data_IF_511911273206
#
_entry.id   IF_511911273206
#
_cell.length_a   1.000
_cell.length_b   1.000
_cell.length_c   1.000
_cell.angle_alpha   90.00
_cell.angle_beta   90.00
_cell.angle_gamma   90.00
#
_symmetry.space_group_name_H-M   'P 1'
#
loop_
_entity.id
_entity.type
_entity.pdbx_description
1 polymer ?
#
# COMPACT_ATOMS: atom_id res chain seq x y z
N UNK A 1 2.68 -15.43 10.01
CA UNK A 1 2.57 -14.39 9.31
C UNK A 1 2.30 -12.88 10.46
N UNK A 2 3.29 -11.98 10.43
CA UNK A 2 2.35 -10.75 11.62
C UNK A 2 1.42 -10.32 10.66
N UNK A 3 0.35 -10.08 12.31
CA UNK A 3 -0.62 -8.92 12.26
C UNK A 3 -0.20 -7.95 12.96
N UNK A 4 -0.29 -6.65 12.36
CA UNK A 4 -0.28 -5.12 13.39
C UNK A 4 -1.60 -4.71 13.47
N UNK A 5 -1.45 -4.31 14.94
CA UNK A 5 -2.75 -3.55 15.44
C UNK A 5 -2.37 -2.22 15.89
N UNK A 6 -3.07 -0.84 15.44
CA UNK A 6 -3.07 0.27 15.93
C UNK A 6 -4.33 0.60 16.40
N UNK A 7 -4.84 2.05 16.97
CA UNK A 7 -5.49 2.46 17.18
C UNK A 7 -6.97 1.70 17.03
N UNK A 8 -7.33 1.92 15.63
CA UNK A 8 -8.32 1.96 15.06
C UNK A 8 -8.52 0.72 13.97
N UNK A 9 -7.40 0.51 13.69
CA UNK A 9 -7.08 0.06 12.34
C UNK A 9 -6.38 -1.72 12.32
N UNK A 10 -6.90 -3.14 11.95
CA UNK A 10 -5.97 -4.19 12.13
C UNK A 10 -5.39 -4.86 10.73
N UNK A 11 -4.20 -4.36 10.29
CA UNK A 11 -3.28 -4.73 9.57
C UNK A 11 -3.49 -6.15 9.18
N UNK A 12 -3.82 -7.05 8.61
CA UNK A 12 -3.59 -8.46 8.84
C UNK A 12 -3.25 -9.29 7.30
N UNK A 13 -3.41 -10.61 7.24
CA UNK A 13 -3.10 -11.07 5.68
C UNK A 13 -4.82 -11.48 5.03
N UNK A 14 -4.41 -11.54 3.98
CA UNK A 14 -5.46 -11.36 2.84
C UNK A 14 -5.91 -13.07 3.12
N UNK A 15 -7.47 -12.95 2.92
CA UNK A 15 -8.13 -13.85 2.78
C UNK A 15 -8.89 -14.26 1.26
N UNK A 16 -9.35 -15.08 1.11
CA UNK A 16 -10.48 -15.03 0.17
C UNK A 16 -11.25 -14.22 -0.18
N UNK A 17 -11.93 -13.85 1.31
CA UNK A 17 -13.04 -13.49 1.52
C UNK A 17 -12.91 -11.75 1.21
N UNK A 18 -12.02 -11.25 1.07
CA UNK A 18 -11.33 -9.84 0.76
C UNK A 18 -12.00 -9.60 -1.13
N UNK A 19 -11.53 -10.88 -1.65
CA UNK A 19 -11.98 -10.37 -3.03
C UNK A 19 -12.59 -9.84 -3.51
N UNK A 20 -14.14 -9.87 -3.09
CA UNK A 20 -15.26 -9.04 -3.68
C UNK A 20 -14.95 -7.52 -3.31
N UNK A 21 -14.66 -7.28 -2.54
CA UNK A 21 -14.00 -5.50 -2.30
C UNK A 21 -12.58 -4.80 -2.95
N UNK A 22 -11.92 -5.81 -2.91
CA UNK A 22 -10.67 -5.99 -3.64
C UNK A 22 -11.23 -5.68 -5.16
N UNK A 23 -11.95 -6.53 -5.67
CA UNK A 23 -12.18 -6.64 -7.03
C UNK A 23 -12.93 -5.32 -7.45
N UNK A 24 -13.71 -5.28 -6.27
CA UNK A 24 -15.09 -3.79 -6.66
C UNK A 24 -13.71 -2.27 -6.69
N UNK A 25 -12.64 -2.70 -5.62
CA UNK A 25 -12.06 -1.35 -5.96
C UNK A 25 -11.26 -1.10 -7.24
N UNK A 26 -10.66 -2.46 -7.81
CA UNK A 26 -10.29 -2.11 -8.60
C UNK A 26 -10.97 -1.89 -10.24
N UNK A 27 -12.51 -2.46 -10.10
CA UNK A 27 -13.45 -1.99 -11.12
C UNK A 27 -13.57 -0.87 -11.26
N UNK A 28 -13.38 0.20 -10.50
CA UNK A 28 -13.63 2.04 -10.70
C UNK A 28 -11.86 2.28 -11.25
N UNK A 29 -11.81 3.15 -12.15
CA UNK A 29 -10.67 3.53 -13.06
C UNK A 29 -10.57 4.89 -11.88
N UNK A 30 -11.27 5.95 -11.29
CA UNK A 30 -10.53 6.82 -10.28
C UNK A 30 -9.79 6.26 -9.19
N UNK A 31 -10.29 5.34 -8.74
CA UNK A 31 -9.67 4.41 -7.59
C UNK A 31 -8.50 3.58 -7.73
N UNK A 32 -8.65 3.07 -9.19
CA UNK A 32 -7.23 1.97 -9.74
C UNK A 32 -6.23 3.11 -10.03
N UNK A 33 -6.79 4.09 -10.47
CA UNK A 33 -5.60 5.14 -11.22
C UNK A 33 -4.41 5.90 -10.76
N UNK A 34 -3.94 5.59 -9.78
CA UNK A 34 -2.61 5.77 -9.11
C UNK A 34 -2.13 4.19 -8.33
N UNK A 35 -2.73 3.43 -8.68
CA UNK A 35 -2.52 2.05 -8.20
C UNK A 35 -1.99 0.59 -8.95
N UNK A 36 -1.84 0.84 -10.06
CA UNK A 36 -1.59 -0.17 -11.01
C UNK A 36 -2.89 -0.12 -12.59
N UNK A 37 -4.28 0.87 -11.97
CA UNK A 37 -4.86 1.23 -13.42
C UNK A 37 -6.17 0.01 -12.92
N UNK A 38 -7.20 -0.07 -13.55
CA UNK A 38 -8.43 -0.69 -13.78
C UNK A 38 -8.14 -1.86 -14.29
N UNK A 39 -8.85 -3.05 -13.60
CA UNK A 39 -8.76 -4.33 -13.52
C UNK A 39 -10.06 -4.87 -13.71
N UNK A 40 -9.84 -6.25 -14.55
CA UNK A 40 -11.58 -6.97 -15.08
C UNK A 40 -11.06 -7.74 -13.41
N UNK A 41 -12.52 -8.49 -12.99
CA UNK A 41 -12.23 -9.71 -12.23
C UNK A 41 -10.93 -10.90 -12.32
N UNK A 42 -10.75 -11.49 -13.30
CA UNK A 42 -9.53 -11.99 -13.31
C UNK A 42 -8.20 -11.45 -13.10
N UNK A 43 -7.77 -10.02 -13.79
CA UNK A 43 -7.10 -9.33 -13.10
C UNK A 43 -6.58 -8.65 -12.33
N UNK A 44 -8.18 -8.78 -11.21
CA UNK A 44 -8.08 -8.46 -9.80
C UNK A 44 -7.49 -9.82 -9.17
N UNK A 45 -8.23 -10.58 -9.28
CA UNK A 45 -7.66 -11.86 -8.67
C UNK A 45 -6.06 -12.04 -8.88
N UNK A 46 -5.80 -12.28 -10.11
CA UNK A 46 -4.04 -12.12 -10.44
C UNK A 46 -3.23 -11.50 -9.13
N UNK A 47 -3.66 -10.09 -9.05
CA UNK A 47 -3.11 -8.93 -8.35
C UNK A 47 -3.53 -9.32 -7.16
N UNK A 48 -4.47 -9.46 -6.50
CA UNK A 48 -4.58 -9.99 -4.89
C UNK A 48 -4.11 -11.32 -4.65
N UNK A 49 -3.58 -12.69 -5.85
CA UNK A 49 -2.84 -13.33 -5.44
C UNK A 49 -1.49 -13.00 -5.69
N UNK A 50 -1.15 -11.82 -6.53
CA UNK A 50 0.48 -11.59 -6.18
C UNK A 50 0.87 -10.91 -5.08
N UNK A 51 0.16 -10.10 -3.83
CA UNK A 51 0.07 -9.52 -2.71
C UNK A 51 0.47 -11.18 -1.68
N UNK A 52 -0.44 -11.94 -1.89
CA UNK A 52 0.00 -13.22 -0.83
C UNK A 52 1.08 -13.75 -1.48
N UNK A 53 1.12 -14.11 -2.65
CA UNK A 53 2.28 -14.74 -3.42
C UNK A 53 3.58 -13.95 -2.43
N UNK A 54 3.67 -12.48 -2.65
CA UNK A 54 4.73 -11.48 -2.39
C UNK A 54 5.15 -12.12 -0.97
N UNK A 55 4.23 -12.31 -0.19
CA UNK A 55 4.10 -12.53 1.58
C UNK A 55 5.13 -13.36 1.81
N UNK A 56 4.32 -14.98 0.58
CA UNK A 56 5.48 -16.16 1.12
C UNK A 56 6.75 -16.60 0.89
N UNK A 57 7.13 -15.37 -0.08
CA UNK A 57 8.03 -15.69 -0.60
C UNK A 57 9.78 -14.54 -0.67
N UNK A 58 8.79 -13.43 0.33
CA UNK A 58 10.30 -12.36 0.81
C UNK A 58 9.68 -12.24 2.15
N UNK A 59 8.68 -12.63 2.97
CA UNK A 59 8.36 -12.70 4.35
C UNK A 59 7.60 -11.56 5.00
N UNK A 60 7.15 -10.56 4.20
CA UNK A 60 6.55 -9.15 4.32
C UNK A 60 5.86 -8.40 3.07
N UNK A 61 5.15 -7.79 2.83
CA UNK A 61 4.02 -7.31 1.87
C UNK A 61 2.93 -6.54 2.38
N UNK A 62 2.09 -6.31 1.32
CA UNK A 62 0.67 -5.47 1.74
C UNK A 62 0.23 -6.48 2.64
N UNK A 63 -0.65 -5.51 3.63
CA UNK A 63 -1.67 -6.24 4.64
C UNK A 63 -3.21 -6.10 3.82
N UNK A 64 -4.00 -6.47 4.19
CA UNK A 64 -4.86 -6.13 4.11
C UNK A 64 -5.52 -5.48 5.83
N UNK A 65 -6.40 -4.26 5.01
CA UNK A 65 -6.46 -3.49 6.38
C UNK A 65 -7.85 -3.39 7.05
N UNK A 66 -8.33 -3.72 7.85
CA UNK A 66 -9.85 -3.41 8.52
C UNK A 66 -9.75 -2.59 9.39
N UNK A 67 -11.22 -1.86 9.75
CA UNK A 67 -11.70 -0.93 10.57
C UNK A 67 -12.05 -2.27 12.23
N UNK A 68 -11.18 -1.74 13.38
CA UNK A 68 -11.12 -2.30 14.56
C UNK A 68 -12.28 -2.48 14.76
N UNK A 69 -13.47 -1.70 15.16
CA UNK A 69 -14.72 -1.65 15.81
C UNK A 69 -15.90 -2.38 15.09
N UNK A 70 -15.76 -2.08 13.26
CA UNK A 70 -16.61 -2.73 12.55
C UNK A 70 -15.98 -3.94 12.05
N UNK A 71 -14.55 -4.92 11.99
CA UNK A 71 -14.49 -5.70 11.21
C UNK A 71 -14.95 -5.47 10.25
N UNK A 72 -14.73 -4.23 9.00
CA UNK A 72 -14.81 -4.15 7.43
C UNK A 72 -13.55 -3.93 7.37
N UNK A 73 -13.16 -4.28 5.85
CA UNK A 73 -12.35 -3.97 5.25
C UNK A 73 -12.06 -2.93 4.63
N UNK A 74 -11.36 -2.24 4.72
CA UNK A 74 -11.16 -0.59 4.41
C UNK A 74 -10.17 -0.11 3.25
N UNK A 75 -9.09 -1.62 3.00
CA UNK A 75 -8.28 -0.95 1.88
C UNK A 75 -7.12 -2.06 1.86
N UNK A 76 -6.06 -1.46 1.70
CA UNK A 76 -4.58 -2.35 2.08
C UNK A 76 -3.37 -1.01 2.58
N UNK A 77 -2.56 -1.48 3.31
CA UNK A 77 -1.14 -0.90 3.58
C UNK A 77 0.03 -1.40 3.23
N UNK A 78 1.33 -1.49 2.93
CA UNK A 78 2.50 -2.62 2.94
C UNK A 78 3.72 -1.77 2.58
N UNK A 79 4.14 -2.91 2.25
CA UNK A 79 6.13 -2.89 1.81
C UNK A 79 5.97 -3.84 0.29
N UNK A 80 6.49 -3.65 -0.75
CA UNK A 80 6.82 -3.85 -1.55
C UNK A 80 8.54 -3.69 -2.50
N UNK A 81 9.29 -4.91 -2.57
CA UNK A 81 10.15 -4.88 -3.24
C UNK A 81 10.24 -6.23 -3.69
N UNK A 82 9.73 -6.37 -5.24
CA UNK A 82 9.91 -7.24 -5.84
C UNK A 82 11.43 -7.53 -6.73
N UNK A 83 11.93 -8.45 -7.42
CA UNK A 83 12.90 -8.45 -8.13
C UNK A 83 13.05 -7.18 -9.36
N UNK A 84 14.21 -6.61 -9.36
CA UNK A 84 13.80 -5.18 -9.93
C UNK A 84 12.93 -3.84 -9.71
N UNK A 85 12.70 -4.20 -8.39
CA UNK A 85 12.23 -2.99 -8.26
C UNK A 85 13.79 -2.72 -7.25
N UNK A 86 13.55 -0.99 -7.52
CA UNK A 86 14.75 -0.02 -7.13
C UNK A 86 15.01 -0.25 -5.68
N UNK A 87 13.94 0.43 -4.62
CA UNK A 87 14.16 0.05 -2.89
C UNK A 87 12.71 -0.40 -2.55
N UNK A 88 12.75 -0.58 -1.41
CA UNK A 88 11.63 -1.04 -0.55
C UNK A 88 10.84 0.40 -0.52
N UNK A 89 9.35 -0.49 -1.29
CA UNK A 89 8.55 0.52 -1.07
C UNK A 89 7.12 0.66 -0.07
N UNK A 90 7.09 1.81 0.48
CA UNK A 90 5.45 2.13 1.14
C UNK A 90 4.94 2.28 0.39
N UNK A 91 3.74 1.39 0.39
CA UNK A 91 2.68 1.62 -0.58
C UNK A 91 1.26 1.22 0.17
N UNK A 92 -0.05 2.05 -0.39
CA UNK A 92 -1.12 1.55 0.29
C UNK A 92 -2.37 2.61 -0.27
N UNK A 93 -3.32 1.96 -0.47
CA UNK A 93 -4.81 2.53 -1.02
C UNK A 93 -5.70 2.19 0.01
N UNK A 94 -6.92 3.22 -0.24
CA UNK A 94 -8.16 2.94 0.70
C UNK A 94 -9.41 3.22 -0.33
N UNK A 95 -10.56 2.29 0.24
CA UNK A 95 -11.95 2.55 -0.53
C UNK A 95 -12.21 3.92 -0.11
N UNK A 96 -13.10 4.69 -1.08
CA UNK A 96 -13.16 6.07 -1.02
C UNK A 96 -13.74 6.65 -0.02
N UNK A 97 -14.91 5.45 0.85
CA UNK A 97 -15.80 6.17 1.94
C UNK A 97 -14.95 5.79 3.25
N UNK A 98 -14.11 5.64 3.42
CA UNK A 98 -12.61 5.74 4.12
C UNK A 98 -11.25 6.53 4.13
N UNK A 99 -11.41 7.50 2.86
CA UNK A 99 -10.67 8.27 3.09
C UNK A 99 -10.93 9.70 3.86
N UNK A 100 -9.77 10.88 3.80
CA UNK A 100 -9.53 11.79 4.51
C UNK A 100 -9.90 11.39 5.89
N UNK A 101 -10.06 10.67 6.89
CA UNK A 101 -10.05 10.08 8.09
C UNK A 101 -9.18 10.46 8.48
N UNK A 102 -7.73 9.65 7.95
CA UNK A 102 -6.74 9.72 9.00
C UNK A 102 -6.39 8.12 9.05
N UNK A 103 -7.34 7.26 7.80
CA UNK A 103 -6.69 5.79 8.68
C UNK A 103 -5.41 5.62 7.52
N UNK A 104 -5.23 6.10 6.38
CA UNK A 104 -3.86 6.18 5.63
C UNK A 104 -2.64 6.33 5.95
N UNK A 105 -2.91 7.21 7.10
CA UNK A 105 -1.63 7.69 8.08
C UNK A 105 -1.54 6.88 8.87
N UNK A 106 -2.19 6.46 9.89
CA UNK A 106 -2.18 5.65 10.41
C UNK A 106 -2.06 4.32 10.42
N UNK A 107 -2.21 3.32 9.60
CA UNK A 107 -1.97 2.24 8.76
C UNK A 107 -0.08 2.55 8.36
N UNK A 108 0.14 3.43 7.21
CA UNK A 108 1.68 3.73 7.27
C UNK A 108 2.29 3.95 8.03
N UNK A 109 1.86 4.56 9.32
CA UNK A 109 2.61 4.95 10.52
C UNK A 109 3.31 3.17 10.89
N UNK A 110 2.40 2.53 11.09
CA UNK A 110 2.35 0.93 11.89
C UNK A 110 3.44 0.10 10.45
N UNK A 111 3.35 0.33 9.18
CA UNK A 111 4.39 -0.07 8.53
C UNK A 111 5.64 0.43 8.27
N UNK A 112 5.89 1.56 8.55
CA UNK A 112 7.29 2.12 8.65
C UNK A 112 7.86 1.73 10.45
N UNK A 113 7.35 1.24 11.28
CA UNK A 113 7.58 0.63 12.57
C UNK A 113 8.16 -0.73 11.97
N UNK A 114 7.38 -1.03 11.39
CA UNK A 114 7.70 -2.50 11.33
C UNK A 114 9.18 -2.76 9.74
N UNK A 115 9.14 -2.32 9.19
CA UNK A 115 9.98 -1.93 8.23
C UNK A 115 11.59 -1.54 9.06
N UNK A 116 11.19 -0.81 10.28
CA UNK A 116 12.26 -0.21 10.74
C UNK A 116 12.88 -1.46 12.13
N UNK A 117 11.51 -1.84 12.98
CA UNK A 117 11.97 -2.62 14.03
C UNK A 117 11.92 -4.45 13.76
N UNK A 118 11.13 -4.57 12.58
CA UNK A 118 11.21 -6.31 12.13
C UNK A 118 12.50 -6.71 11.02
N UNK A 119 12.09 -5.80 9.92
CA UNK A 119 13.38 -5.74 9.05
C UNK A 119 14.05 -5.18 8.81
N UNK A 120 14.83 -4.61 9.56
CA UNK A 120 15.65 -3.95 10.17
C UNK A 120 16.59 -2.86 8.33
N UNK A 121 15.17 -2.73 8.08
CA UNK A 121 15.98 -1.84 6.35
C UNK A 121 16.12 -0.57 7.01
N UNK A 122 17.20 -0.27 5.78
CA UNK A 122 18.24 0.73 6.22
C UNK A 122 17.45 2.06 5.22
N UNK A 123 16.52 1.86 4.53
CA UNK A 123 15.93 2.82 3.49
C UNK A 123 14.62 2.51 3.32
N UNK A 124 13.60 3.13 3.54
CA UNK A 124 12.09 3.42 2.85
C UNK A 124 11.53 4.17 2.17
N UNK A 125 10.88 3.59 0.83
CA UNK A 125 10.83 5.01 -0.26
C UNK A 125 8.96 5.70 -0.08
N UNK A 126 8.85 6.16 -0.77
CA UNK A 126 7.29 5.98 -1.44
C UNK A 126 7.53 6.13 -2.90
N UNK A 127 6.94 5.50 -3.73
CA UNK A 127 7.09 6.43 -5.48
C UNK A 127 5.70 6.62 -5.93
N UNK A 128 5.47 8.10 -5.97
CA UNK A 128 4.19 8.63 -5.75
C UNK A 128 3.93 9.44 -7.35
N UNK A 129 2.95 8.87 -8.06
CA UNK A 129 3.05 9.50 -9.60
C UNK A 129 2.55 11.62 -9.16
N UNK A 130 2.74 11.98 -10.27
CA UNK A 130 2.89 13.83 -9.59
C UNK A 130 1.67 14.54 -9.25
N UNK A 131 0.48 13.51 -10.43
CA UNK A 131 -0.69 14.20 -10.09
C UNK A 131 -1.03 13.72 -8.68
N UNK A 132 -1.17 12.60 -8.29
CA UNK A 132 -1.82 12.04 -6.76
C UNK A 132 -1.14 12.85 -5.81
N UNK A 133 -1.89 14.16 -5.75
CA UNK A 133 -1.67 15.17 -4.38
C UNK A 133 -2.15 14.79 -3.13
N UNK A 134 -3.33 13.99 -2.80
CA UNK A 134 -3.45 13.29 -1.74
C UNK A 134 -2.03 12.34 -1.33
N UNK A 135 -1.66 11.78 -1.76
CA UNK A 135 -0.76 10.75 -1.65
C UNK A 135 0.85 11.61 -1.45
N UNK A 136 1.06 12.67 -1.97
CA UNK A 136 2.19 13.45 -1.98
C UNK A 136 1.80 14.31 -0.53
N UNK A 137 0.38 14.72 -0.12
CA UNK A 137 0.20 15.03 0.89
C UNK A 137 0.57 14.33 1.91
N UNK A 138 0.46 12.87 2.39
CA UNK A 138 0.50 12.39 3.25
C UNK A 138 1.91 12.05 2.91
N UNK A 139 2.58 11.55 2.40
CA UNK A 139 4.22 11.44 2.57
C UNK A 139 4.68 12.44 3.35
N UNK A 140 4.55 13.56 3.00
CA UNK A 140 4.84 15.04 3.55
C UNK A 140 4.24 14.78 5.06
N UNK A 141 3.33 14.50 5.54
CA UNK A 141 2.66 14.56 6.74
C UNK A 141 3.48 13.10 7.70
N UNK A 142 4.03 11.85 6.77
CA UNK A 142 4.70 11.08 7.38
C UNK A 142 6.43 11.55 7.60
N UNK A 143 6.24 12.88 7.04
CA UNK A 143 8.10 13.64 7.30
C UNK A 143 8.96 12.78 5.74
N UNK A 144 8.23 12.01 5.06
CA UNK A 144 9.36 11.58 4.31
C UNK A 144 9.87 13.14 3.19
N UNK A 145 11.13 12.91 2.76
CA UNK A 145 11.53 13.94 1.93
C UNK A 145 11.56 13.49 0.80
N UNK A 146 11.02 14.74 -0.45
CA UNK A 146 11.10 14.89 -1.73
C UNK A 146 12.63 14.37 -2.25
N UNK A 147 12.82 13.57 -3.02
CA UNK A 147 14.28 13.35 -3.52
C UNK A 147 14.65 13.24 -5.35
N UNK A 148 13.22 13.98 -5.82
CA UNK A 148 13.42 13.96 -7.36
C UNK A 148 12.16 13.07 -7.87
N UNK A 149 12.80 12.45 -9.15
CA UNK A 149 12.13 11.35 -9.77
C UNK A 149 12.51 10.45 -10.31
N UNK A 150 11.93 9.31 -10.80
CA UNK A 150 12.40 8.36 -11.09
C UNK A 150 11.68 8.00 -12.31
N UNK A 151 12.04 7.02 -13.21
CA UNK A 151 11.19 6.03 -14.41
C UNK A 151 10.65 4.83 -14.07
N UNK A 152 9.87 4.28 -13.56
CA UNK A 152 9.22 2.90 -13.07
C UNK A 152 8.83 2.36 -14.28
N UNK A 153 9.69 1.39 -15.02
CA UNK A 153 9.52 0.15 -16.46
C UNK A 153 8.14 0.45 -17.02
N UNK A 154 7.24 -0.11 -16.25
CA UNK A 154 5.46 0.21 -16.73
C UNK A 154 4.44 1.19 -15.74
N UNK A 155 5.19 1.88 -15.10
CA UNK A 155 4.24 2.88 -14.63
C UNK A 155 4.92 4.07 -15.06
N UNK A 156 6.11 4.46 -15.36
CA UNK A 156 5.83 6.07 -15.91
C UNK A 156 7.40 6.93 -15.17
N UNK A 157 6.86 7.94 -14.46
CA UNK A 157 7.60 8.40 -14.13
C UNK A 157 6.81 9.06 -12.66
N UNK A 158 7.42 8.71 -11.48
CA UNK A 158 7.26 8.98 -10.14
C UNK A 158 7.86 9.86 -9.67
N UNK A 159 7.52 10.47 -8.39
CA UNK A 159 8.55 11.48 -7.73
C UNK A 159 8.83 9.99 -6.73
N UNK A 160 10.06 10.77 -5.59
CA UNK A 160 10.28 9.22 -4.78
C UNK A 160 10.79 10.24 -3.52
N UNK A 161 9.64 10.00 -2.26
CA UNK A 161 9.46 10.37 -0.99
C UNK A 161 10.32 9.44 -0.57
N UNK A 162 11.36 9.91 0.84
CA UNK A 162 12.48 9.06 1.21
C UNK A 162 11.39 8.90 2.85
N UNK A 163 11.44 8.00 3.21
CA UNK A 163 10.95 8.24 4.59
C UNK A 163 12.54 8.04 5.91
N UNK A 164 13.18 7.52 4.86
CA UNK A 164 14.43 7.24 5.79
C UNK A 164 15.59 6.55 5.26
#
# INVERSE_FOLDING_TARGET
METLETRRLKLRQWSESDFINFARYYADEDNARYVGGKKDPDQAWRHMALQIGHWNLKGFGYWAVDHRDTNEFIGCAGLWQSPGWPELELGYWLVTEHQGKGYALEACVACIGYAREVLHAKSLVSYIDPRNAPSIRLAKRLGAAHEGSIELATYGSHCVFRHY
#
